data_IF_757754551184
#
_entry.id   IF_757754551184
#
_cell.length_a   1.000
_cell.length_b   1.000
_cell.length_c   1.000
_cell.angle_alpha   90.00
_cell.angle_beta   90.00
_cell.angle_gamma   90.00
#
_symmetry.space_group_name_H-M   'P 1'
#
loop_
_entity.id
_entity.type
_entity.pdbx_description
1 polymer ?
#
# COMPACT_ATOMS: atom_id res chain seq x y z
N UNK A 1 15.56 9.29 -5.03
CA UNK A 1 14.10 9.43 -4.84
C UNK A 1 13.53 10.46 -4.42
N UNK A 2 12.49 10.84 -4.85
CA UNK A 2 12.25 12.14 -4.01
C UNK A 2 11.00 11.45 -2.88
N UNK A 3 11.91 11.96 -2.08
CA UNK A 3 11.37 11.39 -0.51
C UNK A 3 10.10 12.35 -0.83
N UNK A 4 8.93 11.65 -0.44
CA UNK A 4 7.28 12.40 0.21
C UNK A 4 7.76 13.41 1.52
N UNK A 5 7.27 14.40 1.37
CA UNK A 5 7.31 15.33 2.51
C UNK A 5 6.48 14.73 3.86
N UNK A 6 7.19 14.91 5.00
CA UNK A 6 5.85 14.19 6.15
C UNK A 6 4.77 14.94 5.92
N UNK A 7 4.38 16.32 5.58
CA UNK A 7 3.18 16.95 5.14
C UNK A 7 2.25 16.05 4.68
N UNK A 8 2.84 15.62 3.10
CA UNK A 8 2.00 14.67 2.22
C UNK A 8 2.01 13.32 2.44
N UNK A 9 2.53 13.21 3.46
CA UNK A 9 2.37 11.21 3.95
C UNK A 9 1.67 11.30 5.26
N UNK A 10 1.44 12.71 5.53
CA UNK A 10 0.17 13.00 6.92
C UNK A 10 -1.23 12.92 6.24
N UNK A 11 -1.28 14.04 5.32
CA UNK A 11 -2.22 14.40 4.80
C UNK A 11 -3.08 12.74 3.86
N UNK A 12 -1.98 12.62 3.06
CA UNK A 12 -2.16 11.25 2.61
C UNK A 12 -3.14 10.47 3.97
N UNK A 13 -2.15 10.02 4.62
CA UNK A 13 -2.98 8.68 5.26
C UNK A 13 -4.25 9.25 6.33
N UNK A 14 -3.95 10.79 6.40
CA UNK A 14 -5.78 11.34 6.91
C UNK A 14 -6.47 11.32 5.99
N UNK A 15 -6.37 11.26 4.86
CA UNK A 15 -7.53 10.90 3.33
C UNK A 15 -7.98 9.39 3.73
N UNK A 16 -6.68 8.35 3.98
CA UNK A 16 -7.51 6.97 3.39
C UNK A 16 -7.87 6.82 4.81
N UNK A 17 -7.67 7.46 6.13
CA UNK A 17 -8.70 6.96 7.32
C UNK A 17 -10.21 7.55 6.63
N UNK A 18 -10.01 8.59 6.19
CA UNK A 18 -11.42 9.26 6.04
C UNK A 18 -12.37 8.32 5.65
N UNK A 19 -11.50 7.71 4.60
CA UNK A 19 -12.18 6.62 2.95
C UNK A 19 -12.99 5.72 3.91
N UNK A 20 -11.83 5.59 4.64
CA UNK A 20 -12.28 3.88 5.34
C UNK A 20 -13.50 3.96 6.31
N UNK A 21 -13.67 5.12 7.32
CA UNK A 21 -14.34 5.70 7.77
C UNK A 21 -15.48 5.71 7.56
N UNK A 22 -15.91 6.11 6.40
CA UNK A 22 -16.71 6.67 5.36
C UNK A 22 -17.46 5.45 5.14
N UNK A 23 -16.44 4.49 4.76
CA UNK A 23 -16.66 3.22 3.99
C UNK A 23 -16.98 2.22 5.01
N UNK A 24 -17.30 2.50 6.74
CA UNK A 24 -17.83 2.11 7.72
C UNK A 24 -16.42 0.59 7.58
N UNK A 25 -15.74 0.38 7.52
CA UNK A 25 -14.62 -1.05 7.71
C UNK A 25 -14.13 -1.37 8.85
N UNK A 26 -14.35 -2.29 9.32
CA UNK A 26 -13.67 -2.89 10.22
C UNK A 26 -11.93 -3.02 10.00
N UNK A 27 -11.26 -2.68 11.20
CA UNK A 27 -9.55 -2.49 11.18
C UNK A 27 -9.23 -3.74 10.02
N UNK A 28 -9.61 -4.78 10.71
CA UNK A 28 -8.48 -6.30 9.61
C UNK A 28 -9.75 -5.70 7.76
N UNK A 29 -10.70 -5.02 7.29
CA UNK A 29 -10.91 -4.73 6.33
C UNK A 29 -10.26 -3.49 5.79
N UNK A 30 -10.18 -2.48 6.36
CA UNK A 30 -8.90 -1.77 6.00
C UNK A 30 -7.55 -2.12 5.69
N UNK A 31 -6.90 -2.95 6.54
CA UNK A 31 -5.53 -3.24 5.98
C UNK A 31 -5.70 -3.93 4.98
N UNK A 32 -6.60 -5.22 4.60
CA UNK A 32 -6.80 -5.52 3.41
C UNK A 32 -7.39 -4.66 2.38
N UNK A 33 -8.05 -3.84 2.39
CA UNK A 33 -7.93 -3.10 1.62
C UNK A 33 -7.11 -1.93 1.43
N UNK A 34 -6.34 -1.32 2.10
CA UNK A 34 -4.71 -0.86 2.22
C UNK A 34 -3.81 -1.66 1.26
N UNK A 35 -3.73 -2.85 1.75
CA UNK A 35 -2.85 -3.80 0.96
C UNK A 35 -3.28 -4.32 -0.72
N UNK A 36 -4.41 -4.77 -0.81
CA UNK A 36 -4.94 -4.33 -1.79
C UNK A 36 -4.57 -3.42 -2.82
N UNK A 37 -4.69 -1.63 -2.54
CA UNK A 37 -4.40 -0.95 -3.34
C UNK A 37 -3.05 -0.43 -3.29
N UNK A 38 -2.27 -1.16 -2.24
CA UNK A 38 -0.94 -1.27 -2.93
C UNK A 38 -0.45 -1.97 -3.58
N UNK A 39 -0.70 -3.15 -3.38
CA UNK A 39 -0.22 -4.29 -4.65
C UNK A 39 -0.98 -4.07 -5.96
N UNK A 40 -2.67 -3.65 -6.45
CA UNK A 40 -2.81 -2.79 -7.35
C UNK A 40 -2.13 -2.21 -8.19
N UNK A 41 -1.42 -0.71 -7.22
CA UNK A 41 -0.53 0.07 -7.76
C UNK A 41 0.50 -0.62 -8.30
N UNK A 42 1.30 -1.11 -7.55
CA UNK A 42 2.63 -1.60 -8.09
C UNK A 42 2.30 -2.58 -8.98
N UNK A 43 1.59 -3.33 -9.53
CA UNK A 43 1.35 -3.85 -10.51
C UNK A 43 0.75 -3.26 -12.14
N UNK A 44 0.04 -2.01 -11.58
CA UNK A 44 -0.67 -1.14 -12.57
C UNK A 44 0.58 -0.63 -13.02
N UNK A 45 1.86 0.14 -12.28
CA UNK A 45 3.32 0.55 -12.93
C UNK A 45 4.32 -0.24 -13.54
N UNK A 46 3.28 -1.53 -13.91
CA UNK A 46 4.17 -2.65 -14.56
C UNK A 46 5.44 -2.88 -13.62
N UNK A 47 5.58 -3.08 -12.18
CA UNK A 47 6.61 -3.55 -11.07
C UNK A 47 5.96 -4.92 -11.13
N UNK A 48 6.92 -5.77 -10.66
CA UNK A 48 7.06 -7.26 -10.20
C UNK A 48 7.37 -7.58 -9.10
N UNK A 49 8.32 -6.18 -8.63
CA UNK A 49 9.35 -6.88 -7.39
C UNK A 49 9.29 -5.08 -6.90
N UNK A 50 8.37 -4.93 -5.63
CA UNK A 50 8.76 -3.44 -5.17
C UNK A 50 8.48 -3.66 -3.47
N UNK A 51 9.32 -2.73 -2.65
CA UNK A 51 9.38 -2.66 -1.90
C UNK A 51 9.57 -1.74 -1.12
N UNK A 52 9.06 -0.88 -0.16
CA UNK A 52 8.62 -0.27 0.54
C UNK A 52 9.64 0.00 2.23
N UNK A 53 10.06 0.94 2.17
CA UNK A 53 10.53 0.41 3.97
C UNK A 53 10.49 1.83 4.59
N UNK A 54 10.20 1.94 6.31
CA UNK A 54 9.94 2.83 6.69
C UNK A 54 11.35 2.66 7.87
N UNK A 55 12.62 3.47 7.71
CA UNK A 55 13.53 3.35 8.17
C UNK A 55 13.66 3.17 9.47
N UNK A 56 14.22 1.76 10.11
CA UNK A 56 13.91 2.30 11.47
C UNK A 56 12.57 1.30 12.33
N UNK A 57 11.48 0.74 11.43
CA UNK A 57 10.12 0.19 11.83
C UNK A 57 9.76 -0.57 11.16
N UNK A 58 9.42 -0.29 9.82
CA UNK A 58 9.25 -1.82 9.57
C UNK A 58 9.41 -2.07 7.70
N UNK A 59 9.10 -3.11 6.82
CA UNK A 59 8.91 -2.73 5.19
C UNK A 59 7.48 -3.79 5.09
N UNK A 60 7.40 -3.32 3.75
CA UNK A 60 6.56 -4.39 3.13
C UNK A 60 6.72 -4.69 1.55
N UNK A 61 6.46 -5.46 0.78
CA UNK A 61 6.58 -5.97 0.04
C UNK A 61 6.01 -6.94 -1.23
N UNK A 62 5.79 -6.44 -2.17
CA UNK A 62 5.05 -7.03 -3.37
C UNK A 62 6.31 -8.01 -4.31
N UNK A 63 5.44 -9.28 -4.53
CA UNK A 63 6.33 -10.07 -5.64
C UNK A 63 4.90 -10.78 -6.34
N UNK A 64 5.16 -10.30 -7.88
CA UNK A 64 3.88 -10.94 -8.28
C UNK A 64 4.17 -12.66 -8.58
N UNK A 65 3.49 -13.38 -7.87
CA UNK A 65 3.16 -15.10 -7.92
C UNK A 65 3.18 -15.22 -9.52
N UNK A 66 3.96 -15.46 -10.32
CA UNK A 66 3.39 -16.50 -11.97
C UNK A 66 3.27 -17.77 -11.24
N UNK A 67 2.19 -18.07 -11.73
CA UNK A 67 1.98 -19.58 -11.88
C UNK A 67 2.56 -20.20 -12.92
N UNK A 68 3.21 -20.89 -12.41
CA UNK A 68 4.48 -21.76 -13.82
C UNK A 68 3.20 -22.99 -14.34
N UNK A 69 3.26 -22.21 -15.58
CA UNK A 69 1.96 -22.22 -16.88
C UNK A 69 2.49 -24.07 -17.02
N UNK A 70 1.06 -24.63 -17.01
CA UNK A 70 0.86 -26.35 -17.13
C UNK A 70 1.20 -26.28 -18.54
#
# INVERSE_FOLDING_TARGET
MSELSQEVLQEFSDQVAEICENMQLEPDQMLDAIGSTFIGAVLSFGKTDYRVEVSGVASAMVETIFEAGE
#
